data_IF_233279899657
#
_entry.id   IF_233279899657
#
_cell.length_a   1.000
_cell.length_b   1.000
_cell.length_c   1.000
_cell.angle_alpha   90.00
_cell.angle_beta   90.00
_cell.angle_gamma   90.00
#
_symmetry.space_group_name_H-M   'P 1'
#
loop_
_entity.id
_entity.type
_entity.pdbx_description
1 polymer ?
#
# COMPACT_ATOMS: atom_id res chain seq x y z
N UNK A 1 20.79 5.48 0.85
CA UNK A 1 20.36 4.70 -0.70
C UNK A 1 18.60 5.14 -0.68
N UNK A 2 17.40 5.07 -1.97
CA UNK A 2 16.39 5.83 -1.99
C UNK A 2 15.18 4.71 -2.49
N UNK A 3 14.42 4.46 -1.86
CA UNK A 3 13.33 3.28 -2.29
C UNK A 3 12.18 4.46 -3.53
N UNK A 4 11.74 3.83 -4.36
CA UNK A 4 10.98 3.81 -5.17
C UNK A 4 9.94 3.09 -5.78
N UNK A 5 8.80 3.42 -5.93
CA UNK A 5 7.64 2.57 -6.52
C UNK A 5 8.00 2.07 -7.75
N UNK A 6 8.59 1.21 -7.77
CA UNK A 6 7.99 -0.20 -9.22
C UNK A 6 7.03 -0.50 -9.88
N UNK A 7 5.99 -0.95 -9.08
CA UNK A 7 5.16 -1.29 -9.60
C UNK A 7 3.62 -1.39 -8.68
N UNK A 8 2.68 -1.37 -9.45
CA UNK A 8 1.52 -1.26 -8.20
C UNK A 8 0.15 -2.41 -8.75
N UNK A 9 -0.20 -2.65 -8.63
CA UNK A 9 -1.59 -3.53 -8.66
C UNK A 9 -2.73 -4.32 -7.84
N UNK A 10 -3.35 -5.28 -8.57
CA UNK A 10 -4.66 -5.61 -8.05
C UNK A 10 -4.51 -7.20 -8.24
N UNK A 11 -4.24 -8.29 -7.30
CA UNK A 11 -4.73 -9.64 -7.87
C UNK A 11 -6.36 -9.74 -7.98
N UNK A 12 -6.56 -9.80 -9.43
CA UNK A 12 -8.18 -10.38 -9.82
C UNK A 12 -8.05 -10.73 -11.24
N UNK A 13 -9.22 -11.31 -11.53
CA UNK A 13 -9.16 -11.81 -12.87
C UNK A 13 -10.19 -11.25 -13.94
N UNK A 14 -10.96 -10.26 -13.08
CA UNK A 14 -11.44 -9.23 -13.75
C UNK A 14 -11.06 -8.09 -13.91
N UNK A 15 -10.16 -7.35 -13.20
CA UNK A 15 -9.85 -5.96 -13.29
C UNK A 15 -8.95 -5.42 -13.14
N UNK A 16 -7.95 -4.80 -13.60
CA UNK A 16 -6.70 -4.23 -13.34
C UNK A 16 -7.30 -3.19 -12.25
N UNK A 17 -5.95 -2.59 -11.60
CA UNK A 17 -6.10 -1.45 -10.98
C UNK A 17 -6.28 0.10 -11.54
N UNK A 18 -6.11 0.16 -12.53
CA UNK A 18 -6.42 1.15 -13.40
C UNK A 18 -8.28 1.02 -14.29
N UNK A 19 -8.79 -0.36 -14.40
CA UNK A 19 -10.15 -0.42 -14.57
C UNK A 19 -11.13 -0.39 -13.73
N UNK A 20 -10.18 -0.73 -12.35
CA UNK A 20 -11.11 -0.80 -11.10
C UNK A 20 -12.03 0.49 -11.00
N UNK A 21 -13.39 0.17 -10.62
CA UNK A 21 -14.34 1.06 -10.45
C UNK A 21 -15.40 0.35 -8.97
N UNK A 22 -15.30 0.87 -7.85
CA UNK A 22 -16.33 0.92 -6.51
C UNK A 22 -17.66 0.79 -7.08
N UNK A 23 -18.80 0.10 -6.49
CA UNK A 23 -19.95 0.09 -6.76
C UNK A 23 -20.11 1.63 -6.20
N UNK A 24 -19.99 1.77 -5.41
CA UNK A 24 -20.16 3.11 -4.48
C UNK A 24 -18.54 4.09 -4.10
N UNK A 25 -18.12 5.05 -4.72
CA UNK A 25 -16.86 5.44 -4.69
C UNK A 25 -16.41 5.78 -3.14
N UNK A 26 -17.02 6.09 -2.24
CA UNK A 26 -17.02 6.44 -0.80
C UNK A 26 -17.44 5.43 0.43
N UNK A 27 -17.95 4.14 -0.43
CA UNK A 27 -17.95 2.52 0.02
C UNK A 27 -17.14 1.78 -0.17
N UNK A 28 -15.68 1.60 0.00
CA UNK A 28 -14.90 0.49 -0.57
C UNK A 28 -13.62 0.31 0.15
N UNK A 29 -13.11 -1.30 0.13
CA UNK A 29 -11.82 -1.62 0.59
C UNK A 29 -11.38 -2.09 -0.54
N UNK A 30 -9.90 -1.89 -0.77
CA UNK A 30 -9.18 -2.64 -2.35
C UNK A 30 -7.90 -2.65 -1.51
N UNK A 31 -7.49 -4.33 -1.47
CA UNK A 31 -6.08 -4.84 -1.41
C UNK A 31 -5.31 -4.17 -2.87
N UNK A 32 -4.46 -3.66 -2.47
CA UNK A 32 -2.97 -3.38 -3.54
C UNK A 32 -1.84 -3.58 -3.07
N UNK A 33 -1.24 -4.32 -4.29
CA UNK A 33 0.02 -4.51 -4.19
C UNK A 33 1.34 -3.90 -4.49
N UNK A 34 1.93 -3.26 -3.96
CA UNK A 34 3.21 -2.76 -4.48
C UNK A 34 5.04 -3.63 -4.72
N UNK A 35 5.63 -2.98 -5.70
CA UNK A 35 6.69 -3.39 -5.61
C UNK A 35 7.81 -2.30 -5.49
N UNK A 36 8.51 -2.59 -4.63
CA UNK A 36 9.10 -1.21 -4.05
C UNK A 36 10.38 -1.62 -4.11
N UNK A 37 11.84 -1.19 -4.38
CA UNK A 37 13.02 -1.02 -4.36
C UNK A 37 14.06 -0.11 -4.35
N UNK A 38 15.01 -0.20 -4.20
CA UNK A 38 16.32 0.90 -4.28
C UNK A 38 16.14 1.66 -5.43
N UNK A 39 16.53 2.88 -5.91
CA UNK A 39 16.29 3.40 -7.29
C UNK A 39 17.60 3.09 -7.91
N UNK A 40 18.81 2.58 -7.74
CA UNK A 40 19.69 2.34 -8.00
C UNK A 40 19.96 1.24 -8.82
N UNK A 41 19.26 0.16 -8.05
CA UNK A 41 19.14 -1.38 -8.14
C UNK A 41 18.07 -1.98 -8.67
N UNK A 42 18.36 -3.19 -9.22
CA UNK A 42 17.06 -4.16 -9.89
C UNK A 42 16.44 -4.69 -8.89
N UNK A 43 16.81 -4.60 -7.48
CA UNK A 43 16.15 -5.41 -6.67
C UNK A 43 14.88 -5.00 -5.86
N UNK A 44 13.59 -6.16 -5.68
CA UNK A 44 12.15 -5.43 -5.11
C UNK A 44 12.40 -6.12 -4.02
N UNK A 45 11.29 -5.85 -3.10
CA UNK A 45 10.57 -6.36 -2.40
C UNK A 45 9.03 -5.89 -2.43
N UNK A 46 8.37 -6.97 -2.74
CA UNK A 46 6.46 -6.86 -1.98
C UNK A 46 6.25 -6.37 -0.64
N UNK A 47 4.86 -5.37 -0.69
CA UNK A 47 4.80 -5.14 0.09
C UNK A 47 2.86 -5.41 -0.44
N UNK A 48 2.22 -4.64 0.77
CA UNK A 48 0.74 -4.54 0.77
C UNK A 48 -0.16 -3.79 1.49
N UNK A 49 -0.81 -3.14 1.17
CA UNK A 49 -1.54 -1.82 1.38
C UNK A 49 -3.35 -2.12 1.72
N UNK A 50 -4.05 -1.86 2.43
CA UNK A 50 -5.63 -1.57 1.80
C UNK A 50 -5.99 -0.36 1.93
N UNK A 51 -6.29 -0.12 0.82
CA UNK A 51 -6.92 1.58 0.60
C UNK A 51 -8.70 1.04 1.40
N UNK A 52 -9.17 2.20 1.91
CA UNK A 52 -10.51 2.07 2.59
C UNK A 52 -11.03 2.97 2.78
N UNK A 53 -12.18 3.15 2.68
CA UNK A 53 -13.13 4.04 2.94
C UNK A 53 -13.61 4.43 4.86
N UNK A 54 -13.84 5.19 5.42
CA UNK A 54 -14.72 5.11 6.43
C UNK A 54 -15.88 4.65 6.77
N UNK A 55 -16.51 4.87 5.47
CA UNK A 55 -18.14 4.16 5.16
C UNK A 55 -18.05 3.11 5.39
N UNK A 56 -17.04 1.99 4.13
CA UNK A 56 -17.12 0.63 4.18
C UNK A 56 -16.72 0.76 5.95
N UNK A 57 -15.59 0.96 6.72
CA UNK A 57 -15.71 0.26 7.99
C UNK A 57 -16.88 0.25 9.02
N UNK A 58 -17.49 1.54 9.11
CA UNK A 58 -18.56 1.59 9.58
C UNK A 58 -19.89 0.39 9.08
N UNK A 59 -19.96 0.62 7.55
CA UNK A 59 -20.63 -0.89 7.58
C UNK A 59 -20.54 -2.49 7.50
N UNK A 60 -18.97 -2.25 8.04
CA UNK A 60 -18.65 -4.06 7.67
C UNK A 60 -18.01 -4.34 9.26
N UNK A 61 -17.28 -3.52 10.18
CA UNK A 61 -16.10 -3.38 10.78
C UNK A 61 -16.32 -2.29 12.07
N UNK A 62 -17.85 -2.37 12.84
CA UNK A 62 -17.73 -1.18 13.75
C UNK A 62 -17.29 -1.71 14.97
N UNK A 63 -16.52 -2.31 15.70
CA UNK A 63 -15.77 -2.85 16.47
C UNK A 63 -14.49 -1.74 17.15
N UNK A 64 -13.67 -1.97 18.12
CA UNK A 64 -12.20 -1.08 18.59
C UNK A 64 -11.22 -2.75 17.61
N UNK A 65 -10.63 -1.84 16.97
CA UNK A 65 -9.58 -3.21 15.81
C UNK A 65 -8.30 -1.90 15.91
N UNK A 66 -7.00 -2.43 16.23
CA UNK A 66 -5.94 -2.34 15.61
C UNK A 66 -5.38 -2.17 14.39
N UNK A 67 -5.94 -1.28 13.56
CA UNK A 67 -5.26 -1.02 12.21
C UNK A 67 -4.16 -1.06 11.17
N UNK A 68 -3.47 -1.89 11.01
CA UNK A 68 -2.05 -1.65 10.40
C UNK A 68 -2.20 -1.87 8.98
N UNK A 69 -1.58 -1.60 8.41
CA UNK A 69 -1.23 -1.46 6.40
C UNK A 69 -2.74 -1.09 5.65
N UNK A 70 -3.34 0.46 6.47
CA UNK A 70 -4.21 0.70 5.75
C UNK A 70 -3.90 1.86 5.43
N UNK A 71 -4.71 2.50 4.09
CA UNK A 71 -4.85 3.79 3.70
C UNK A 71 -6.30 4.37 3.51
N UNK A 72 -6.39 5.31 4.55
CA UNK A 72 -7.83 5.65 4.81
C UNK A 72 -8.09 6.92 3.79
N UNK A 73 -8.96 6.48 2.99
CA UNK A 73 -9.36 7.64 1.52
C UNK A 73 -10.63 7.94 2.05
N UNK A 74 -11.52 9.23 1.46
CA UNK A 74 -12.47 9.77 1.48
C UNK A 74 -13.91 9.09 0.22
N UNK A 75 -13.18 9.01 -0.82
CA UNK A 75 -13.39 8.00 -2.35
C UNK A 75 -12.24 7.35 -2.65
N UNK A 76 -12.98 6.56 -4.03
CA UNK A 76 -11.95 5.84 -4.89
C UNK A 76 -11.64 7.10 -5.27
N UNK A 77 -9.93 7.83 -5.70
CA UNK A 77 -9.45 8.54 -6.69
C UNK A 77 -7.87 7.97 -6.72
N UNK A 78 -8.12 7.34 -7.90
CA UNK A 78 -6.55 6.26 -7.76
C UNK A 78 -5.36 7.27 -8.58
N UNK A 79 -5.67 8.36 -8.61
CA UNK A 79 -4.47 9.29 -8.67
C UNK A 79 -3.62 9.63 -7.18
N UNK A 80 -5.36 10.26 -6.27
CA UNK A 80 -4.51 10.66 -5.34
C UNK A 80 -4.41 9.29 -4.25
N UNK A 81 -4.70 8.19 -4.34
CA UNK A 81 -4.34 6.84 -3.62
C UNK A 81 -2.20 6.87 -4.48
N UNK A 82 -2.51 6.61 -5.33
CA UNK A 82 -1.28 6.41 -6.07
C UNK A 82 0.10 7.92 -6.09
N UNK A 83 -0.16 8.83 -5.32
CA UNK A 83 0.45 9.78 -5.71
C UNK A 83 0.70 9.67 -3.68
N UNK A 84 -0.19 9.56 -2.87
CA UNK A 84 -0.24 9.50 -1.34
C UNK A 84 1.23 7.99 -1.14
N UNK A 85 0.96 7.10 -2.08
CA UNK A 85 1.61 5.88 -1.80
C UNK A 85 3.05 6.09 -1.70
N UNK A 86 3.01 7.24 -3.48
CA UNK A 86 3.97 7.67 -3.76
C UNK A 86 5.11 8.31 -2.60
N UNK A 87 3.97 9.40 -2.41
CA UNK A 87 4.92 10.39 -1.66
C UNK A 87 5.11 9.98 -0.64
N UNK A 88 4.57 8.94 0.23
CA UNK A 88 5.61 8.36 1.24
C UNK A 88 6.48 7.60 0.80
N UNK A 89 6.59 6.95 0.18
CA UNK A 89 7.71 5.87 -0.42
C UNK A 89 9.15 6.68 -0.67
N UNK A 90 9.01 8.09 -1.33
CA UNK A 90 9.62 8.96 -1.85
C UNK A 90 10.45 9.76 -0.39
N UNK A 91 10.15 9.50 0.42
CA UNK A 91 10.41 9.95 1.87
C UNK A 91 11.39 9.03 2.62
N UNK A 92 11.25 7.31 1.99
CA UNK A 92 12.25 6.81 3.08
C UNK A 92 13.65 6.30 2.20
N UNK A 93 14.47 7.02 2.68
CA UNK A 93 15.67 7.39 2.64
C UNK A 93 16.72 6.32 3.99
N UNK A 94 17.44 5.66 3.88
CA UNK A 94 17.97 4.66 4.95
C UNK A 94 19.96 4.50 4.24
N UNK A 95 20.43 4.14 5.35
CA UNK A 95 21.98 3.46 4.80
C UNK A 95 22.20 2.22 4.21
N UNK A 96 21.07 1.41 4.51
CA UNK A 96 21.07 0.16 3.38
C UNK A 96 19.02 -0.10 3.12
N UNK A 97 19.37 -1.56 2.54
CA UNK A 97 17.70 -1.51 2.07
C UNK A 97 16.91 -2.22 3.43
N UNK A 98 17.34 -2.53 4.40
CA UNK A 98 16.62 -3.72 5.58
C UNK A 98 16.65 -2.17 6.41
N UNK A 99 17.14 -1.30 6.55
CA UNK A 99 16.69 -0.29 7.45
C UNK A 99 15.38 0.96 6.35
N UNK A 100 15.02 0.85 5.24
CA UNK A 100 14.51 1.36 4.66
C UNK A 100 13.60 0.20 4.57
N UNK A 101 13.30 -0.86 4.33
CA UNK A 101 12.28 -1.81 4.54
C UNK A 101 11.50 -1.80 5.72
N UNK A 102 11.98 -1.73 6.57
CA UNK A 102 11.64 -1.39 8.11
C UNK A 102 10.77 0.01 8.12
N UNK A 103 11.32 1.20 7.67
CA UNK A 103 10.61 2.23 7.87
C UNK A 103 9.60 1.86 6.90
N UNK A 104 9.39 1.00 5.16
CA UNK A 104 8.22 1.21 4.46
C UNK A 104 7.04 0.48 5.49
N UNK A 105 7.54 -0.83 6.41
CA UNK A 105 6.84 -1.46 6.79
C UNK A 105 6.19 -1.18 8.14
N UNK A 106 6.30 0.27 8.59
CA UNK A 106 5.42 0.81 9.47
C UNK A 106 3.93 1.13 8.75
N UNK A 107 4.23 1.18 7.48
CA UNK A 107 3.27 1.65 7.05
C UNK A 107 2.16 0.19 5.78
N UNK A 108 3.26 -0.29 5.11
CA UNK A 108 2.99 -1.18 4.09
C UNK A 108 2.94 -2.93 4.78
N UNK A 109 2.43 -3.82 4.56
CA UNK A 109 2.83 -5.16 4.94
C UNK A 109 3.70 -5.52 4.18
N UNK A 110 4.94 -6.00 4.71
CA UNK A 110 5.96 -6.38 3.88
C UNK A 110 6.05 -7.99 3.88
N UNK A 111 6.61 -8.40 2.90
CA UNK A 111 6.56 -9.89 3.03
C UNK A 111 7.84 -10.41 4.15
N UNK A 112 8.81 -10.12 4.17
CA UNK A 112 9.37 -10.35 5.01
C UNK A 112 9.31 -10.02 6.40
N UNK A 113 7.88 -9.42 6.83
CA UNK A 113 7.48 -8.39 7.88
C UNK A 113 7.32 -9.84 9.22
N UNK A 114 8.55 -9.23 10.43
CA UNK A 114 9.07 -10.39 11.29
C UNK A 114 10.32 -11.48 10.88
N UNK A 115 10.49 -11.87 9.40
CA UNK A 115 11.36 -12.95 8.96
C UNK A 115 12.50 -12.94 10.02
N UNK A 116 12.70 -14.25 10.55
CA UNK A 116 13.88 -14.29 11.24
C UNK A 116 14.99 -15.74 10.37
N UNK A 117 15.84 -15.65 10.04
CA UNK A 117 16.78 -17.03 9.52
C UNK A 117 16.93 -17.94 10.15
#
# INVERSE_FOLDING_TARGET
MKAILKGIWVDSPDFSLESYQPEEKNCFILLVNLRIGPESEKGINYFHLNVCTPEWLCKHRWLPELMRHTLLVRKYDLDEIKKTITDYIDQCEGEDWMEIAQKLSRVFAWEYEDYQP
#
